data_IF_641588426144
#
_entry.id   IF_641588426144
#
_cell.length_a   1.000
_cell.length_b   1.000
_cell.length_c   1.000
_cell.angle_alpha   90.00
_cell.angle_beta   90.00
_cell.angle_gamma   90.00
#
_symmetry.space_group_name_H-M   'P 1'
#
loop_
_entity.id
_entity.type
_entity.pdbx_description
1 polymer ?
#
# COMPACT_ATOMS: atom_id res chain seq x y z
N UNK A 1 -8.15 10.10 19.80
CA UNK A 1 -9.22 10.70 20.92
C UNK A 1 -9.42 12.15 20.30
N UNK A 2 -10.70 12.49 20.59
CA UNK A 2 -10.93 14.00 20.11
C UNK A 2 -9.79 14.88 20.48
N UNK A 3 -9.29 15.32 21.36
CA UNK A 3 -7.86 15.72 21.31
C UNK A 3 -6.69 15.49 20.35
N UNK A 4 -6.58 14.19 20.01
CA UNK A 4 -5.53 13.62 19.18
C UNK A 4 -5.99 14.35 17.47
N UNK A 5 -7.46 14.08 17.23
CA UNK A 5 -8.00 15.11 16.42
C UNK A 5 -7.62 16.13 15.81
N UNK A 6 -7.85 17.07 16.76
CA UNK A 6 -7.57 18.85 17.25
C UNK A 6 -6.31 18.90 16.42
N UNK A 7 -5.32 18.40 17.76
CA UNK A 7 -3.96 17.96 17.32
C UNK A 7 -3.61 18.33 15.73
N UNK A 8 -4.25 17.15 15.32
CA UNK A 8 -3.98 16.61 13.97
C UNK A 8 -4.58 17.83 12.66
N UNK A 9 -5.59 18.64 13.06
CA UNK A 9 -6.33 19.49 12.06
C UNK A 9 -5.45 20.63 12.72
N UNK A 10 -4.96 20.96 13.88
CA UNK A 10 -3.76 22.54 14.05
C UNK A 10 -2.78 22.23 13.27
N UNK A 11 -2.08 21.27 13.50
CA UNK A 11 -0.85 20.45 12.73
C UNK A 11 -0.53 20.10 11.45
N UNK A 12 -1.80 20.42 10.46
CA UNK A 12 -2.16 20.23 9.19
C UNK A 12 -2.27 21.91 8.58
N UNK A 13 -2.76 22.55 9.59
CA UNK A 13 -3.10 23.68 9.13
C UNK A 13 -2.03 24.64 9.69
N UNK A 14 -0.97 24.31 10.26
CA UNK A 14 -0.22 25.22 10.20
C UNK A 14 1.34 24.96 9.27
N UNK A 15 1.27 23.74 8.55
CA UNK A 15 2.11 23.20 7.55
C UNK A 15 1.24 23.92 6.53
N UNK A 16 0.12 23.76 5.90
CA UNK A 16 -0.77 24.18 5.06
C UNK A 16 -0.39 26.14 5.00
N UNK A 17 -0.12 26.50 6.17
CA UNK A 17 -0.37 28.36 6.39
C UNK A 17 1.20 28.64 5.87
N UNK A 18 2.11 27.70 6.03
CA UNK A 18 3.77 27.17 5.66
C UNK A 18 4.32 27.08 4.55
N UNK A 19 3.10 26.57 3.61
CA UNK A 19 3.32 26.17 2.17
C UNK A 19 3.89 24.63 2.37
N UNK A 20 4.19 23.74 3.58
CA UNK A 20 4.98 22.65 3.50
C UNK A 20 4.03 21.12 3.47
N UNK A 21 4.57 20.46 2.81
CA UNK A 21 3.52 19.20 2.55
C UNK A 21 4.10 18.13 3.79
N UNK A 22 2.67 17.24 4.36
CA UNK A 22 3.02 16.39 5.40
C UNK A 22 2.38 15.11 4.96
N UNK A 23 3.39 14.16 5.58
CA UNK A 23 3.89 12.78 5.34
C UNK A 23 2.97 12.54 6.32
N UNK A 24 1.98 11.73 6.74
CA UNK A 24 1.06 11.10 8.09
C UNK A 24 2.01 9.63 7.87
N UNK A 25 2.26 9.80 9.47
CA UNK A 25 2.60 8.10 9.87
C UNK A 25 1.78 7.47 11.11
N UNK A 26 1.16 6.16 10.89
CA UNK A 26 0.41 5.75 11.47
C UNK A 26 0.50 4.28 11.93
N UNK A 27 0.25 3.36 13.16
CA UNK A 27 0.83 1.97 13.07
C UNK A 27 -0.33 1.52 12.30
N UNK A 28 -1.29 1.58 12.55
CA UNK A 28 -3.03 0.93 12.24
C UNK A 28 -3.37 1.77 11.27
N UNK A 29 -3.57 1.07 9.95
CA UNK A 29 -4.36 1.63 8.60
C UNK A 29 -5.64 2.35 8.80
N UNK A 30 -5.53 3.56 7.77
CA UNK A 30 -6.78 4.74 7.85
C UNK A 30 -7.41 4.06 6.83
N UNK A 31 -6.91 3.29 5.39
CA UNK A 31 -8.06 2.86 4.65
C UNK A 31 -8.23 1.82 3.91
N UNK A 32 -9.39 1.08 4.00
CA UNK A 32 -9.58 -0.47 3.73
C UNK A 32 -8.90 -0.59 2.29
N UNK A 33 -8.99 -0.33 1.17
CA UNK A 33 -8.52 -0.59 0.13
C UNK A 33 -6.90 -1.22 0.11
N UNK A 34 -6.04 -0.31 1.13
CA UNK A 34 -4.97 -0.72 1.18
C UNK A 34 -4.52 -1.37 2.72
N UNK A 35 -5.86 -2.14 3.30
CA UNK A 35 -5.56 -3.12 4.57
C UNK A 35 -6.18 -4.35 4.10
N UNK A 36 -6.49 -5.15 5.63
CA UNK A 36 -8.25 -6.21 5.92
C UNK A 36 -8.92 -5.10 6.45
N UNK A 37 -9.71 -5.67 6.69
CA UNK A 37 -10.57 -5.25 7.67
C UNK A 37 -10.65 -5.27 9.17
N UNK A 38 -10.42 -6.04 9.32
CA UNK A 38 -9.42 -6.28 10.68
C UNK A 38 -8.49 -5.45 11.46
N UNK A 39 -7.74 -4.78 10.21
CA UNK A 39 -6.52 -4.11 10.43
C UNK A 39 -6.88 -2.70 10.82
N UNK A 40 -7.64 -2.74 10.61
CA UNK A 40 -8.04 -0.63 10.18
C UNK A 40 -8.57 -0.65 11.77
N UNK A 41 -8.25 0.73 11.52
CA UNK A 41 -8.43 1.35 12.75
C UNK A 41 -9.77 2.20 12.47
N UNK A 42 -10.70 1.77 13.84
CA UNK A 42 -11.78 2.26 14.85
C UNK A 42 -12.56 3.63 13.85
N UNK A 43 -11.79 4.57 14.35
CA UNK A 43 -12.78 5.65 13.63
C UNK A 43 -11.91 6.48 12.92
N UNK A 44 -11.50 5.39 11.61
CA UNK A 44 -10.91 5.59 10.14
C UNK A 44 -11.49 6.46 9.79
N UNK A 45 -13.09 6.50 9.68
CA UNK A 45 -13.20 7.34 8.72
C UNK A 45 -13.26 9.47 9.39
N UNK A 46 -13.32 9.00 11.10
CA UNK A 46 -13.28 11.06 11.39
C UNK A 46 -11.69 11.51 11.22
N UNK A 47 -10.83 10.17 10.83
CA UNK A 47 -9.37 11.04 10.78
C UNK A 47 -9.29 11.19 9.44
N UNK A 48 -9.51 10.38 8.29
CA UNK A 48 -9.98 10.75 6.86
C UNK A 48 -10.59 11.60 6.72
N UNK A 49 -11.66 11.95 7.34
CA UNK A 49 -12.37 13.76 7.20
C UNK A 49 -11.24 14.41 7.44
N UNK A 50 -10.75 14.49 8.63
CA UNK A 50 -9.75 15.71 8.84
C UNK A 50 -8.56 15.35 7.64
N UNK A 51 -7.89 15.15 7.40
CA UNK A 51 -6.85 14.04 6.22
C UNK A 51 -7.81 15.48 5.06
N UNK A 52 -8.45 15.14 4.61
CA UNK A 52 -9.07 15.22 3.18
C UNK A 52 -9.59 16.85 3.12
N UNK A 53 -9.99 17.62 4.82
CA UNK A 53 -10.00 18.45 4.69
C UNK A 53 -8.40 19.60 4.48
N UNK A 54 -7.25 18.58 4.17
CA UNK A 54 -6.23 19.25 3.78
C UNK A 54 -5.30 18.45 3.11
N UNK A 55 -6.20 17.67 2.30
CA UNK A 55 -5.83 17.34 0.65
C UNK A 55 -4.66 17.88 -0.30
N UNK A 56 -4.54 19.01 -0.19
CA UNK A 56 -3.56 19.76 -0.95
C UNK A 56 -2.44 19.86 0.16
N UNK A 57 -2.37 19.81 1.34
CA UNK A 57 -0.92 19.56 2.33
C UNK A 57 -1.02 18.15 2.59
N UNK A 58 -1.47 17.13 2.53
CA UNK A 58 -1.28 15.97 3.09
C UNK A 58 -0.77 15.00 1.87
N UNK A 59 0.22 14.72 1.57
CA UNK A 59 0.42 13.52 -0.09
C UNK A 59 0.27 12.15 0.27
N UNK A 60 0.36 11.58 1.53
CA UNK A 60 0.43 10.28 2.17
C UNK A 60 0.41 9.73 3.54
N UNK A 61 -0.48 8.74 3.27
CA UNK A 61 -0.22 8.11 4.83
C UNK A 61 0.50 7.20 4.80
N UNK A 62 1.55 6.65 5.72
CA UNK A 62 1.85 5.31 6.01
C UNK A 62 1.39 4.66 6.98
N UNK A 63 1.19 3.60 7.00
CA UNK A 63 1.03 2.10 7.89
C UNK A 63 1.78 1.06 7.89
N UNK A 64 1.56 0.39 9.13
CA UNK A 64 2.21 -1.61 9.48
C UNK A 64 0.83 -1.66 9.69
N UNK A 65 1.15 -2.92 11.22
CA UNK A 65 0.05 -3.39 11.73
C UNK A 65 -0.62 -4.57 10.72
N UNK A 66 -0.47 -4.53 9.24
CA UNK A 66 -1.33 -5.30 8.82
C UNK A 66 0.09 -6.56 7.64
N UNK A 67 0.56 -7.17 8.40
CA UNK A 67 1.75 -8.06 7.64
C UNK A 67 1.87 -8.03 6.72
N UNK A 68 0.40 -8.46 5.60
CA UNK A 68 0.46 -8.38 4.06
C UNK A 68 0.74 -7.01 3.65
N UNK A 69 0.64 -6.05 3.94
CA UNK A 69 1.16 -5.01 3.42
C UNK A 69 -0.35 -4.84 2.32
N UNK A 70 -0.44 -3.46 1.63
CA UNK A 70 -1.17 -2.69 0.68
C UNK A 70 -0.67 -1.27 0.03
N UNK A 71 -1.40 -1.29 -1.05
CA UNK A 71 -1.22 -0.19 -1.54
C UNK A 71 -2.64 0.54 -2.31
N UNK A 72 -3.02 1.96 -2.09
CA UNK A 72 -4.30 2.33 -2.71
C UNK A 72 -4.08 3.58 -2.44
N UNK A 73 -4.96 4.30 -3.84
CA UNK A 73 -5.19 5.66 -3.72
C UNK A 73 -6.65 6.39 -3.57
N UNK A 74 -7.16 7.11 -2.52
CA UNK A 74 -8.32 7.26 -2.34
C UNK A 74 -9.17 8.41 -2.80
N UNK A 75 -10.50 8.34 -2.90
CA UNK A 75 -11.44 9.53 -4.34
C UNK A 75 -10.51 10.92 -3.93
N UNK A 76 -10.00 11.69 -2.74
CA UNK A 76 -9.19 12.40 -2.84
C UNK A 76 -8.14 12.57 -3.15
N UNK A 77 -7.39 11.74 -3.96
CA UNK A 77 -5.90 11.28 -4.22
C UNK A 77 -4.83 11.57 -3.46
N UNK A 78 -5.02 11.28 -1.93
CA UNK A 78 -4.27 10.69 -1.15
C UNK A 78 -3.85 9.42 -1.21
N UNK A 79 -2.46 8.97 -1.12
CA UNK A 79 -2.32 7.55 -1.38
C UNK A 79 -2.04 7.17 0.45
N UNK A 80 -2.51 5.89 0.14
CA UNK A 80 -2.32 5.16 1.65
C UNK A 80 -1.49 3.59 1.57
N UNK A 81 -0.26 3.88 2.06
CA UNK A 81 0.81 2.78 2.02
C UNK A 81 0.97 2.02 2.96
N UNK A 82 0.60 0.70 3.00
CA UNK A 82 0.45 0.07 4.45
C UNK A 82 2.14 -1.12 3.82
N UNK A 83 2.85 -1.03 5.04
CA UNK A 83 3.93 -1.76 4.66
C UNK A 83 4.16 -2.96 5.30
N UNK A 84 4.28 -4.09 4.21
CA UNK A 84 4.89 -5.50 4.71
C UNK A 84 5.67 -5.57 6.17
N UNK A 85 5.39 -6.47 6.93
CA UNK A 85 6.30 -6.70 8.00
C UNK A 85 7.39 -7.43 7.48
N UNK A 86 8.73 -6.79 7.97
CA UNK A 86 9.93 -7.47 8.63
C UNK A 86 9.59 -8.58 8.78
N UNK A 87 8.94 -9.39 9.80
CA UNK A 87 8.49 -10.58 10.61
C UNK A 87 8.20 -11.57 9.68
N UNK A 88 7.93 -11.07 8.61
CA UNK A 88 7.30 -12.38 7.20
C UNK A 88 8.07 -11.94 6.02
N UNK A 89 8.92 -11.37 6.25
CA UNK A 89 10.23 -11.23 4.79
C UNK A 89 10.81 -12.61 4.96
N UNK A 90 11.19 -12.91 3.55
CA UNK A 90 11.83 -14.13 3.14
C UNK A 90 13.08 -13.72 3.79
N UNK A 91 13.70 -14.95 4.22
CA UNK A 91 14.89 -15.42 5.02
C UNK A 91 16.19 -14.74 4.25
N UNK A 92 17.29 -13.12 4.74
CA UNK A 92 17.89 -12.87 4.19
C UNK A 92 17.31 -11.77 2.88
N UNK A 93 16.29 -11.77 3.35
CA UNK A 93 15.68 -10.60 2.09
C UNK A 93 15.76 -9.13 3.26
N UNK A 94 15.49 -8.32 2.32
CA UNK A 94 15.03 -6.64 3.15
C UNK A 94 13.55 -6.62 3.32
N UNK A 95 13.35 -5.03 4.27
CA UNK A 95 11.72 -5.43 4.07
C UNK A 95 11.79 -4.17 5.06
N UNK A 96 12.31 -2.65 3.72
CA UNK A 96 12.38 -1.75 4.38
C UNK A 96 11.88 -0.71 3.29
N UNK A 97 11.77 0.66 3.33
CA UNK A 97 11.42 1.82 2.34
C UNK A 97 12.70 2.79 2.64
N UNK A 98 13.05 3.56 1.73
CA UNK A 98 13.55 4.77 1.49
C UNK A 98 12.50 5.71 0.99
N UNK A 99 12.21 7.06 2.16
CA UNK A 99 11.30 8.20 1.31
C UNK A 99 11.98 9.31 0.86
N UNK A 100 12.27 9.71 -0.18
CA UNK A 100 12.81 10.70 -1.11
C UNK A 100 11.84 12.10 -1.12
N UNK A 101 12.14 13.37 0.14
CA UNK A 101 11.46 13.91 -0.57
C UNK A 101 11.58 15.52 -1.27
N UNK A 102 10.41 15.95 -2.25
CA UNK A 102 11.29 16.93 -3.40
C UNK A 102 10.32 18.21 -2.96
N UNK A 103 10.95 19.75 -3.59
CA UNK A 103 11.02 20.58 -2.59
C UNK A 103 9.72 21.17 -3.86
N UNK A 104 9.24 20.31 -4.50
CA UNK A 104 7.71 20.85 -5.16
C UNK A 104 6.68 19.70 -4.90
N UNK A 105 6.97 19.23 -3.33
CA UNK A 105 6.17 19.35 -2.80
C UNK A 105 4.93 17.66 -3.09
N UNK A 106 6.01 16.54 -3.68
CA UNK A 106 5.63 15.01 -3.98
C UNK A 106 6.95 14.06 -3.42
N UNK A 107 6.55 12.79 -3.23
CA UNK A 107 7.88 12.49 -2.26
C UNK A 107 7.87 11.26 -3.14
N UNK A 108 8.88 10.25 -3.28
CA UNK A 108 9.19 9.07 -3.86
C UNK A 108 9.68 8.34 -2.51
N UNK A 109 8.83 6.89 -3.17
CA UNK A 109 9.00 5.65 -1.87
C UNK A 109 10.01 4.73 -2.72
N UNK A 110 11.00 4.55 -2.52
CA UNK A 110 11.92 3.20 -2.78
C UNK A 110 12.02 2.07 -2.32
N UNK A 111 11.42 1.28 -2.69
CA UNK A 111 11.57 -0.48 -1.60
C UNK A 111 12.36 -1.23 -1.72
N UNK A 112 12.91 -1.56 -0.49
CA UNK A 112 14.28 -2.83 -0.03
C UNK A 112 13.36 -4.24 -0.48
N UNK A 113 13.62 -4.98 -1.18
CA UNK A 113 13.16 -6.34 -1.08
C UNK A 113 11.43 -6.19 -1.07
N UNK A 114 10.64 -7.00 -0.37
CA UNK A 114 9.33 -6.91 -0.48
C UNK A 114 8.46 -5.94 0.54
N UNK A 115 8.47 -4.25 0.72
CA UNK A 115 7.88 -3.51 1.59
C UNK A 115 6.81 -3.09 1.35
N UNK A 116 6.11 -3.24 -0.10
CA UNK A 116 4.89 -2.74 -0.51
C UNK A 116 4.35 -3.65 -1.61
N UNK A 117 3.11 -4.37 -1.52
CA UNK A 117 2.36 -4.74 -2.93
C UNK A 117 1.01 -4.60 -2.81
N UNK A 118 0.67 -5.21 -3.94
CA UNK A 118 -0.42 -4.61 -4.12
C UNK A 118 -1.71 -5.36 -3.05
N UNK A 119 -2.49 -4.76 -3.24
CA UNK A 119 -3.95 -4.51 -2.03
C UNK A 119 -4.54 -5.92 -2.62
N UNK A 120 -5.56 -6.68 -1.45
CA UNK A 120 -6.70 -7.68 -1.74
C UNK A 120 -6.06 -8.69 -2.13
N UNK A 121 -4.38 -9.09 -1.84
CA UNK A 121 -3.75 -10.06 -2.40
C UNK A 121 -2.96 -11.09 -1.05
N UNK A 122 -3.41 -10.86 0.13
CA UNK A 122 -2.57 -11.36 1.05
C UNK A 122 -1.45 -11.59 0.97
N UNK A 123 -0.87 -10.43 0.48
CA UNK A 123 0.95 -10.11 0.57
C UNK A 123 1.41 -11.12 -0.58
N UNK A 124 0.39 -11.87 -1.13
CA UNK A 124 1.01 -12.56 -2.00
C UNK A 124 0.59 -11.54 -3.84
N UNK A 125 0.96 -10.51 -3.65
CA UNK A 125 0.65 -9.89 -5.14
C UNK A 125 1.86 -9.84 -5.43
N UNK A 126 2.30 -8.49 -6.61
CA UNK A 126 3.09 -8.24 -7.32
C UNK A 126 3.67 -6.65 -6.08
N UNK A 127 5.05 -6.72 -5.82
CA UNK A 127 5.66 -5.95 -5.36
C UNK A 127 5.85 -4.38 -6.08
N UNK A 128 5.37 -3.06 -5.35
CA UNK A 128 6.33 -1.75 -5.43
C UNK A 128 7.62 -1.78 -5.43
N UNK A 129 7.96 -1.91 -6.25
CA UNK A 129 9.65 -1.36 -6.08
C UNK A 129 10.00 0.09 -5.76
N UNK A 130 9.25 1.12 -6.45
CA UNK A 130 8.86 2.31 -6.01
C UNK A 130 7.29 3.06 -6.15
N UNK A 131 6.91 3.73 -5.17
CA UNK A 131 5.89 4.71 -5.84
C UNK A 131 6.17 5.92 -5.74
N UNK A 132 5.50 6.83 -6.95
CA UNK A 132 5.38 8.34 -6.94
C UNK A 132 4.30 8.67 -6.09
N UNK A 133 4.71 9.19 -4.97
CA UNK A 133 3.42 9.92 -3.91
C UNK A 133 3.41 11.43 -4.21
N UNK A 134 2.36 11.53 -5.49
CA UNK A 134 1.91 12.82 -5.90
C UNK A 134 0.26 13.17 -6.49
N UNK A 135 -0.28 13.68 -6.42
CA UNK A 135 -1.81 14.01 -6.97
C UNK A 135 -1.70 13.77 -8.02
N UNK A 136 -2.77 12.82 -8.69
CA UNK A 136 -3.02 12.11 -9.52
C UNK A 136 -1.67 11.43 -10.33
N UNK A 137 -0.52 10.68 -9.54
CA UNK A 137 0.13 9.84 -10.02
C UNK A 137 -0.23 8.38 -10.13
N UNK A 138 0.40 7.73 -11.22
CA UNK A 138 -0.13 6.24 -10.92
C UNK A 138 0.71 5.77 -11.09
N UNK A 139 0.71 4.45 -9.67
CA UNK A 139 2.07 3.43 -9.78
C UNK A 139 1.33 2.49 -10.22
N UNK A 140 2.41 1.64 -10.67
CA UNK A 140 2.23 0.50 -11.10
C UNK A 140 3.22 -0.68 -10.46
N UNK A 141 3.03 -1.92 -9.58
CA UNK A 141 4.01 -2.71 -9.22
C UNK A 141 4.53 -3.62 -9.87
N UNK A 142 5.43 -4.35 -10.02
CA UNK A 142 7.02 -5.01 -10.79
C UNK A 142 7.41 -6.43 -10.21
N UNK A 143 7.60 -6.63 -11.06
CA UNK A 143 7.58 -8.32 -10.99
C UNK A 143 6.51 -9.20 -10.76
N UNK A 144 7.16 -11.20 -10.78
CA UNK A 144 5.93 -11.58 -10.38
C UNK A 144 5.41 -11.73 -9.56
N UNK A 145 4.13 -12.04 -9.13
CA UNK A 145 3.38 -12.13 -7.99
C UNK A 145 3.89 -13.34 -7.53
N UNK A 146 4.16 -13.95 -6.11
CA UNK A 146 4.15 -15.19 -5.18
C UNK A 146 3.07 -16.27 -5.70
N UNK A 147 2.16 -15.99 -6.14
CA UNK A 147 1.22 -17.07 -6.80
C UNK A 147 2.12 -17.43 -7.77
N UNK A 148 2.92 -16.49 -8.67
CA UNK A 148 3.06 -17.44 -9.57
C UNK A 148 4.76 -17.84 -9.80
N UNK A 149 5.36 -17.42 -8.99
CA UNK A 149 6.52 -17.81 -8.62
C UNK A 149 6.63 -19.46 -7.89
N UNK A 150 5.71 -19.55 -6.77
CA UNK A 150 5.08 -21.02 -6.39
C UNK A 150 4.46 -21.97 -6.59
N UNK A 151 3.61 -21.43 -8.09
CA UNK A 151 2.83 -22.08 -8.69
C UNK A 151 1.97 -22.98 -8.37
N UNK A 152 1.53 -22.11 -6.74
CA UNK A 152 0.25 -22.38 -6.23
C UNK A 152 -1.20 -21.97 -6.94
N UNK A 153 -1.23 -20.99 -8.09
CA UNK A 153 -2.06 -20.68 -9.03
C UNK A 153 -2.77 -22.00 -9.46
N UNK A 154 -1.75 -22.39 -10.32
CA UNK A 154 -1.67 -23.79 -10.76
C UNK A 154 -2.06 -24.83 -9.99
N UNK A 155 -1.46 -25.12 -8.86
CA UNK A 155 -2.31 -26.02 -8.11
C UNK A 155 -3.90 -25.84 -7.84
N UNK A 156 -4.05 -24.69 -7.44
CA UNK A 156 -5.10 -24.40 -6.48
C UNK A 156 -6.31 -24.70 -8.19
N UNK A 157 -6.12 -24.00 -9.34
CA UNK A 157 -6.87 -24.29 -10.49
C UNK A 157 -7.20 -26.10 -10.55
N UNK A 158 -6.29 -26.52 -10.69
CA UNK A 158 -6.13 -28.40 -11.02
C UNK A 158 -7.10 -28.59 -9.39
N UNK A 159 -6.39 -28.09 -8.23
CA UNK A 159 -7.89 -28.64 -6.90
C UNK A 159 -8.83 -28.23 -7.19
N UNK A 160 -9.28 -27.27 -7.57
CA UNK A 160 -10.92 -26.84 -8.24
C UNK A 160 -10.98 -27.74 -9.68
N UNK A 161 -10.63 -28.68 -9.93
CA UNK A 161 -11.09 -29.61 -11.33
C UNK A 161 -10.96 -28.68 -12.73
N UNK A 162 -9.74 -28.01 -12.92
CA UNK A 162 -9.52 -27.97 -14.44
C UNK A 162 -8.31 -28.59 -14.58
N UNK A 163 -8.43 -29.07 -15.65
CA UNK A 163 -7.66 -29.30 -16.51
C UNK A 163 -5.91 -28.87 -16.52
N UNK A 164 -4.64 -29.11 -16.45
CA UNK A 164 -3.97 -28.91 -16.54
C UNK A 164 -3.76 -27.34 -17.82
N UNK A 165 -4.82 -27.96 -18.94
CA UNK A 165 -4.42 -27.11 -19.82
C UNK A 165 -5.20 -25.73 -19.47
N UNK A 166 -6.23 -26.15 -18.76
CA UNK A 166 -7.65 -24.98 -18.41
C UNK A 166 -6.81 -23.79 -17.59
N UNK A 167 -6.26 -24.85 -16.63
CA UNK A 167 -5.22 -23.72 -15.72
C UNK A 167 -4.27 -23.14 -15.98
N UNK A 168 -3.46 -23.60 -16.67
CA UNK A 168 -1.90 -22.88 -17.50
C UNK A 168 -3.20 -21.78 -18.50
N UNK A 169 -4.13 -21.60 -19.23
CA UNK A 169 -4.40 -20.69 -19.65
C UNK A 169 -5.54 -19.45 -19.05
N UNK A 170 -5.81 -20.14 -17.74
CA UNK A 170 -6.49 -19.27 -16.72
C UNK A 170 -5.07 -18.18 -16.05
N UNK A 171 -4.01 -18.76 -15.91
CA UNK A 171 -3.05 -18.28 -15.55
C UNK A 171 -2.17 -17.17 -16.10
N UNK A 172 -2.00 -17.65 -17.23
CA UNK A 172 -2.00 -16.56 -18.74
C UNK A 172 -2.52 -15.29 -18.73
N UNK A 173 -4.15 -15.57 -18.57
CA UNK A 173 -5.51 -14.40 -18.90
C UNK A 173 -5.06 -13.42 -17.34
N UNK A 174 -4.62 -13.93 -16.32
CA UNK A 174 -4.11 -13.04 -15.51
C UNK A 174 -2.59 -12.63 -15.20
N UNK A 175 -2.09 -12.70 -15.96
CA UNK A 175 -0.87 -12.34 -16.07
C UNK A 175 0.65 -13.06 -15.11
N UNK A 176 -0.23 -14.78 -14.64
CA UNK A 176 1.19 -15.77 -14.25
C UNK A 176 1.93 -16.22 -15.25
N UNK A 177 2.79 -16.32 -14.54
CA UNK A 177 4.01 -17.19 -15.09
C UNK A 177 3.78 -18.08 -15.31
N UNK A 178 4.46 -19.49 -16.46
CA UNK A 178 4.44 -20.90 -16.34
C UNK A 178 5.15 -21.12 -16.84
N UNK A 179 6.28 -21.23 -16.05
CA UNK A 179 7.68 -21.98 -16.24
C UNK A 179 7.43 -23.78 -15.66
#
# INVERSE_FOLDING_TARGET
>A
SSQQLSWLDDALSDAALAGRKALVFSHVPLFRPATKFKTLVWNAEEILRVLHAHQDTVVAVFAGHDHDGGYAVDDAGLHHVTMNSPLTAAVGSDCCAVLECHDDGWARFVAFGRACVESETLGAGRAYTELVLAKGATNSPAGPSLYDADGSGFRRLVALGFSGTQAREAMRATGGDVA
#
